data_IF_157768718333
#
_entry.id   IF_157768718333
#
_cell.length_a   1.000
_cell.length_b   1.000
_cell.length_c   1.000
_cell.angle_alpha   90.00
_cell.angle_beta   90.00
_cell.angle_gamma   90.00
#
_symmetry.space_group_name_H-M   'P 1'
#
loop_
_entity.id
_entity.type
_entity.pdbx_description
1 polymer ?
#
# COMPACT_ATOMS: atom_id res chain seq x y z
N UNK A 1 -26.60 5.86 56.06
CA UNK A 1 -27.15 5.20 55.36
C UNK A 1 -26.61 5.76 53.85
N UNK A 2 -25.61 4.98 53.26
CA UNK A 2 -24.70 5.10 51.73
C UNK A 2 -25.52 5.17 50.98
N UNK A 3 -25.54 6.07 49.70
CA UNK A 3 -26.25 5.84 48.33
C UNK A 3 -25.08 5.98 47.53
N UNK A 4 -24.39 4.73 47.41
CA UNK A 4 -23.50 4.62 46.25
C UNK A 4 -24.07 4.80 44.63
N UNK A 5 -24.04 5.96 44.34
CA UNK A 5 -24.46 6.16 43.24
C UNK A 5 -22.86 5.47 42.05
N UNK A 6 -23.29 4.38 41.93
CA UNK A 6 -22.33 3.90 41.01
C UNK A 6 -22.79 4.14 39.23
N UNK A 7 -22.07 5.52 38.67
CA UNK A 7 -22.31 5.97 37.63
C UNK A 7 -21.50 5.27 37.06
N UNK A 8 -22.15 4.08 35.93
CA UNK A 8 -21.55 3.50 34.96
C UNK A 8 -20.63 3.72 34.12
N UNK A 9 -19.68 4.22 34.49
CA UNK A 9 -18.37 4.12 33.27
C UNK A 9 -18.33 3.53 32.10
N UNK A 10 -18.92 3.45 31.35
CA UNK A 10 -18.93 2.21 30.19
C UNK A 10 -18.06 2.74 29.06
N UNK A 11 -16.98 2.16 29.46
CA UNK A 11 -15.60 2.20 28.53
C UNK A 11 -15.49 1.47 27.15
N UNK A 12 -16.28 2.20 26.21
CA UNK A 12 -16.17 1.12 25.18
C UNK A 12 -14.57 1.56 24.41
N UNK A 13 -14.26 0.09 24.84
CA UNK A 13 -12.86 0.00 23.82
C UNK A 13 -13.27 -0.58 22.82
N UNK A 14 -12.46 0.37 21.36
CA UNK A 14 -12.83 0.09 20.05
C UNK A 14 -11.35 -0.84 20.36
N UNK A 15 -11.35 -2.02 19.99
CA UNK A 15 -10.36 -2.92 19.76
C UNK A 15 -9.72 -2.49 17.88
N UNK A 16 -9.16 -2.15 17.21
CA UNK A 16 -9.03 -1.70 16.01
C UNK A 16 -8.42 -2.92 15.46
N UNK A 17 -8.81 -3.76 14.45
CA UNK A 17 -8.55 -5.08 14.00
C UNK A 17 -7.16 -4.52 13.25
N UNK A 18 -5.73 -5.07 13.95
CA UNK A 18 -4.27 -4.94 13.30
C UNK A 18 -4.45 -6.77 12.13
N UNK A 19 -4.34 -5.93 11.13
CA UNK A 19 -4.33 -6.86 9.89
C UNK A 19 -2.83 -6.51 8.99
N UNK A 20 -2.06 -8.27 8.62
CA UNK A 20 -1.31 -7.96 8.36
C UNK A 20 -0.91 -7.68 6.78
N UNK A 21 -0.72 -7.12 5.67
CA UNK A 21 -1.17 -7.11 4.62
C UNK A 21 -0.24 -7.01 3.67
N UNK A 22 0.01 -7.71 2.33
CA UNK A 22 1.33 -7.93 2.07
C UNK A 22 1.15 -7.14 0.55
N UNK A 23 2.01 -6.48 0.26
CA UNK A 23 2.19 -5.79 -1.23
C UNK A 23 1.66 -6.66 -2.44
N UNK A 24 1.07 -6.32 -3.45
CA UNK A 24 0.58 -6.80 -4.91
C UNK A 24 1.28 -6.34 -5.84
N UNK A 25 1.87 -6.45 -6.89
CA UNK A 25 2.47 -5.86 -7.94
C UNK A 25 0.85 -5.53 -9.40
N UNK A 26 0.64 -4.74 -9.55
CA UNK A 26 -0.59 -4.11 -9.42
C UNK A 26 -0.48 -3.74 -11.12
N UNK A 27 0.69 -2.86 -11.06
CA UNK A 27 1.16 -2.14 -12.82
C UNK A 27 2.76 -1.54 -12.61
N UNK A 28 2.49 -1.12 -13.84
CA UNK A 28 3.94 -0.70 -14.14
C UNK A 28 3.99 -0.38 -15.20
N UNK A 29 5.27 0.58 -16.20
CA UNK A 29 5.58 1.15 -17.47
C UNK A 29 7.08 0.14 -17.85
N UNK A 30 7.21 -0.76 -18.06
CA UNK A 30 8.91 -1.17 -18.66
C UNK A 30 9.55 0.15 -19.37
N UNK A 31 8.67 0.99 -20.65
CA UNK A 31 9.14 2.02 -21.02
C UNK A 31 9.93 3.51 -19.99
N UNK A 32 8.89 3.73 -19.12
CA UNK A 32 8.70 4.52 -18.03
C UNK A 32 10.05 4.05 -16.68
N UNK A 33 10.13 2.63 -16.78
CA UNK A 33 10.81 2.29 -15.62
C UNK A 33 10.12 2.12 -14.20
N UNK A 34 8.86 2.24 -14.65
CA UNK A 34 8.31 2.21 -13.23
C UNK A 34 7.71 1.08 -12.81
N UNK A 35 7.07 0.43 -11.86
CA UNK A 35 6.64 -0.33 -10.93
C UNK A 35 5.45 0.27 -9.61
N UNK A 36 4.01 -0.20 -9.94
CA UNK A 36 2.92 -0.18 -8.80
C UNK A 36 2.90 -0.73 -8.04
N UNK A 37 2.88 -0.75 -6.83
CA UNK A 37 2.37 -2.05 -5.81
C UNK A 37 1.26 -1.24 -4.90
N UNK A 38 0.32 -2.16 -5.00
CA UNK A 38 -0.89 -1.64 -4.05
C UNK A 38 -1.43 -2.99 -2.72
N UNK A 39 -2.02 -2.75 -1.83
CA UNK A 39 -2.79 -3.65 -1.07
C UNK A 39 -4.36 -2.69 -0.80
N UNK A 40 -4.82 -3.71 -0.31
CA UNK A 40 -6.47 -3.31 -0.14
C UNK A 40 -6.63 -3.54 1.98
N UNK A 41 -7.30 -2.12 2.16
CA UNK A 41 -7.15 -1.68 3.29
C UNK A 41 -8.66 -1.45 3.80
N UNK A 42 -9.09 -2.63 4.56
CA UNK A 42 -10.69 -1.92 4.99
C UNK A 42 -10.88 -0.51 5.93
N UNK A 43 -11.80 -0.08 6.00
CA UNK A 43 -11.96 1.61 6.65
C UNK A 43 -11.88 1.16 8.02
N UNK A 44 -12.31 0.31 8.56
CA UNK A 44 -11.72 -0.01 10.14
C UNK A 44 -10.57 -0.82 10.33
N UNK A 45 -9.52 -1.64 9.45
CA UNK A 45 -8.79 -2.14 9.38
C UNK A 45 -7.46 -1.07 9.65
N UNK A 46 -6.49 -1.58 10.56
CA UNK A 46 -5.07 -1.35 10.63
C UNK A 46 -4.03 -1.89 10.19
N UNK A 47 -3.91 -2.05 8.67
CA UNK A 47 -3.16 -2.26 7.92
C UNK A 47 -1.35 -1.92 8.62
N UNK A 48 -1.13 -3.11 8.83
CA UNK A 48 0.20 -3.63 9.05
C UNK A 48 1.13 -4.22 7.21
N UNK A 49 1.73 -3.66 7.09
CA UNK A 49 2.52 -3.68 5.63
C UNK A 49 4.30 -3.85 6.06
N UNK A 50 4.76 -4.36 5.05
CA UNK A 50 6.24 -4.57 5.16
C UNK A 50 6.63 -3.87 3.87
N UNK A 51 7.17 -3.32 4.00
CA UNK A 51 8.02 -1.98 3.27
C UNK A 51 9.21 -2.62 2.67
N UNK A 52 10.01 -3.70 3.11
CA UNK A 52 10.95 -4.34 2.72
C UNK A 52 10.80 -5.36 1.67
N UNK A 53 9.44 -6.17 2.03
CA UNK A 53 8.99 -7.02 1.60
C UNK A 53 8.27 -6.33 0.00
N UNK A 54 7.96 -5.14 -0.14
CA UNK A 54 7.31 -3.89 -1.30
C UNK A 54 8.42 -4.11 -1.82
N UNK A 55 10.22 -3.50 -1.61
CA UNK A 55 11.14 -3.02 -2.18
C UNK A 55 11.52 -4.43 -3.42
N UNK A 56 11.36 -5.10 -2.35
CA UNK A 56 11.95 -6.32 -2.79
C UNK A 56 11.38 -7.32 -3.99
N UNK A 57 9.94 -6.69 -3.71
CA UNK A 57 9.10 -7.06 -4.85
C UNK A 57 9.06 -6.24 -5.98
N UNK A 58 9.27 -5.13 -5.94
CA UNK A 58 9.52 -3.80 -6.67
C UNK A 58 10.91 -4.27 -7.62
N UNK A 59 11.93 -4.61 -6.95
CA UNK A 59 13.30 -5.06 -7.53
C UNK A 59 13.13 -6.21 -8.96
N UNK A 60 12.50 -7.18 -8.04
CA UNK A 60 11.99 -8.29 -8.52
C UNK A 60 11.66 -8.20 -10.07
N UNK A 61 10.56 -7.68 -10.02
CA UNK A 61 9.54 -6.90 -11.12
C UNK A 61 10.98 -5.91 -12.33
N UNK A 62 11.27 -5.10 -11.70
CA UNK A 62 12.21 -4.14 -12.71
C UNK A 62 13.71 -5.49 -12.99
N UNK A 63 13.87 -6.27 -12.02
CA UNK A 63 14.92 -7.53 -12.51
C UNK A 63 14.37 -8.13 -14.04
N UNK A 64 13.11 -8.21 -14.14
CA UNK A 64 12.65 -8.69 -15.24
C UNK A 64 12.65 -8.29 -16.57
N UNK A 65 12.96 -6.71 -16.24
CA UNK A 65 12.82 -5.89 -17.83
C UNK A 65 14.35 -5.21 -17.82
N UNK A 66 15.43 -6.35 -17.06
CA UNK A 66 16.78 -6.01 -16.97
C UNK A 66 17.58 -4.29 -16.20
N UNK A 67 16.80 -3.96 -15.33
CA UNK A 67 16.76 -2.87 -14.47
C UNK A 67 17.87 -3.75 -12.81
N UNK A 68 18.65 -3.28 -12.28
CA UNK A 68 19.36 -3.39 -11.05
C UNK A 68 18.88 -3.83 -9.62
N UNK A 69 17.78 -2.46 -9.44
CA UNK A 69 17.23 -2.25 -8.35
C UNK A 69 15.80 -1.52 -8.51
N UNK A 70 14.91 -1.34 -7.04
CA UNK A 70 13.75 -0.19 -7.43
C UNK A 70 13.91 0.56 -6.17
N UNK A 71 13.46 1.52 -6.39
CA UNK A 71 13.07 2.41 -5.19
C UNK A 71 11.84 3.13 -5.00
N UNK A 72 11.26 3.50 -4.03
CA UNK A 72 9.89 4.14 -3.90
C UNK A 72 9.89 5.49 -4.11
N UNK A 73 8.91 5.95 -5.28
CA UNK A 73 9.10 7.55 -6.22
C UNK A 73 7.40 7.74 -6.03
N UNK A 74 7.47 9.00 -6.38
CA UNK A 74 5.90 9.50 -7.09
C UNK A 74 4.79 9.50 -5.29
N UNK A 75 5.36 8.99 -4.03
CA UNK A 75 4.55 8.82 -3.36
C UNK A 75 3.47 7.58 -3.33
N UNK A 76 2.39 8.19 -1.93
CA UNK A 76 1.32 6.80 -2.23
C UNK A 76 0.02 7.46 -2.61
N UNK A 77 -0.38 6.63 -3.25
CA UNK A 77 -2.12 7.10 -3.35
C UNK A 77 -3.51 6.11 -3.07
N UNK A 78 -4.22 6.55 -2.71
CA UNK A 78 -5.30 6.09 -2.11
C UNK A 78 -6.39 6.21 -2.15
N UNK A 79 -7.07 5.25 -2.99
CA UNK A 79 -8.18 5.41 -4.07
C UNK A 79 -9.55 4.24 -3.14
N UNK A 80 -10.77 4.63 -2.94
CA UNK A 80 -12.15 3.92 -2.80
C UNK A 80 -12.27 3.13 -3.63
N UNK A 81 -12.00 1.73 -3.73
CA UNK A 81 -12.41 0.48 -4.46
C UNK A 81 -13.65 0.52 -4.23
N UNK A 82 -14.15 0.31 -2.96
CA UNK A 82 -15.97 0.08 -2.76
C UNK A 82 -15.97 0.53 -1.85
N UNK A 83 -17.13 1.80 -1.98
CA UNK A 83 -18.30 2.34 -1.38
C UNK A 83 -19.01 1.47 -0.26
N UNK A 84 -19.24 1.95 0.91
CA UNK A 84 -19.85 1.56 1.97
C UNK A 84 -21.13 2.88 2.23
N UNK A 85 -22.33 1.52 2.88
CA UNK A 85 -23.78 1.72 2.71
C UNK A 85 -24.11 3.23 3.55
N UNK A 86 -23.04 3.93 4.17
CA UNK A 86 -23.21 4.90 4.51
C UNK A 86 -22.51 6.38 4.04
N UNK A 87 -22.43 5.95 2.86
CA UNK A 87 -21.34 7.11 2.20
C UNK A 87 -20.13 7.04 2.10
N UNK A 88 -19.76 6.69 3.29
CA UNK A 88 -18.41 5.52 3.99
C UNK A 88 -17.34 5.00 2.92
N UNK A 89 -16.19 4.66 2.25
CA UNK A 89 -15.37 4.10 1.57
C UNK A 89 -15.66 2.46 2.45
N UNK A 90 -15.90 1.23 2.40
CA UNK A 90 -15.78 0.26 2.90
C UNK A 90 -14.06 -0.37 2.53
N UNK A 91 -13.43 -0.11 1.52
CA UNK A 91 -12.12 -0.76 1.05
C UNK A 91 -11.63 0.25 0.13
N UNK A 92 -10.31 0.79 0.82
CA UNK A 92 -9.65 1.01 -0.05
C UNK A 92 -8.16 0.43 -0.60
N UNK A 93 -8.03 0.97 -1.56
CA UNK A 93 -6.83 0.35 -2.13
C UNK A 93 -5.73 1.70 -2.38
N UNK A 94 -4.48 1.14 -1.59
CA UNK A 94 -3.57 2.13 -1.40
C UNK A 94 -2.18 1.39 -2.18
N UNK A 95 -2.25 2.69 -2.86
CA UNK A 95 -0.37 2.53 -4.22
C UNK A 95 0.61 3.06 -3.73
N UNK A 96 1.35 2.56 -3.91
CA UNK A 96 2.16 2.68 -3.85
C UNK A 96 3.80 2.58 -5.13
N UNK A 97 4.10 3.80 -5.68
CA UNK A 97 5.06 4.01 -6.75
C UNK A 97 6.19 3.37 -6.47
N UNK A 98 7.38 2.93 -7.95
CA UNK A 98 8.58 2.53 -7.20
C UNK A 98 9.04 2.95 -8.60
N UNK A 99 10.51 3.72 -8.69
CA UNK A 99 10.98 3.26 -10.34
C UNK A 99 12.46 2.34 -10.11
N UNK A 100 12.34 1.92 -11.22
CA UNK A 100 13.69 0.69 -11.23
C UNK A 100 14.66 1.46 -11.26
N UNK A 101 15.82 1.24 -11.21
CA UNK A 101 17.63 1.61 -10.79
C UNK A 101 18.39 1.02 -11.96
N UNK A 102 19.07 1.63 -12.87
CA UNK A 102 20.33 1.31 -13.31
C UNK A 102 20.04 0.98 -15.04
N UNK A 103 20.77 0.64 -16.33
CA UNK A 103 19.84 0.54 -17.51
C UNK A 103 19.19 -0.47 -17.37
N UNK A 104 18.21 -0.68 -18.36
CA UNK A 104 17.38 -1.52 -18.58
C UNK A 104 17.33 -1.54 -19.99
N UNK A 105 17.05 -2.46 -20.32
CA UNK A 105 16.66 -3.09 -21.73
C UNK A 105 16.24 -1.73 -22.56
N UNK A 106 15.39 -1.19 -22.26
CA UNK A 106 14.69 0.23 -22.74
C UNK A 106 15.94 1.54 -23.08
N UNK A 107 16.66 1.52 -22.23
CA UNK A 107 17.94 2.32 -22.41
C UNK A 107 18.79 2.80 -23.45
N UNK A 108 18.44 1.24 -24.18
CA UNK A 108 19.55 1.17 -25.74
C UNK A 108 18.89 1.58 -26.88
N UNK A 109 17.77 2.24 -26.58
CA UNK A 109 17.22 2.96 -27.83
C UNK A 109 16.92 4.66 -27.38
N UNK A 110 17.69 5.25 -26.95
CA UNK A 110 17.54 6.55 -26.69
C UNK A 110 19.30 7.25 -27.40
N UNK A 111 19.87 6.60 -28.08
CA UNK A 111 21.00 7.34 -28.38
C UNK A 111 20.57 7.81 -30.18
N UNK A 112 20.30 8.36 -30.20
CA UNK A 112 20.75 9.45 -31.89
C UNK A 112 21.16 10.17 -31.56
#
# INVERSE_FOLDING_TARGET
MRKLVISGLTTVLMCGCATQKDWSATGGSRADGTVRLSYEVGEFENAQVNESQAVSLATKRCQVWGYHGAEAFGGVTRQCNQFGGFGGCANWMVTKEYQCLGTGDGTQVRRY
#
